data_IF_888695362768
#
_entry.id   IF_888695362768
#
_cell.length_a   1.000
_cell.length_b   1.000
_cell.length_c   1.000
_cell.angle_alpha   90.00
_cell.angle_beta   90.00
_cell.angle_gamma   90.00
#
_symmetry.space_group_name_H-M   'P 1'
#
loop_
_entity.id
_entity.type
_entity.pdbx_description
1 polymer ?
#
# COMPACT_ATOMS: atom_id res chain seq x y z
N UNK A 1 16.19 -32.84 -0.14
CA UNK A 1 15.22 -32.87 0.69
C UNK A 1 15.10 -31.78 2.04
N UNK A 2 15.16 -30.40 1.77
CA UNK A 2 14.78 -29.78 2.81
C UNK A 2 14.12 -28.60 2.31
N UNK A 3 13.21 -28.64 1.87
CA UNK A 3 12.13 -27.78 1.14
C UNK A 3 11.14 -27.08 1.71
N UNK A 4 10.78 -27.34 3.15
CA UNK A 4 9.70 -26.76 3.79
C UNK A 4 9.88 -26.26 5.55
N UNK A 5 10.53 -25.38 5.26
CA UNK A 5 10.55 -24.26 6.05
C UNK A 5 9.83 -23.60 5.38
N UNK A 6 8.83 -23.14 6.15
CA UNK A 6 7.52 -21.90 6.04
C UNK A 6 8.33 -20.36 5.98
N UNK A 7 8.82 -20.22 4.64
CA UNK A 7 9.05 -19.17 4.74
C UNK A 7 8.60 -17.79 4.26
N UNK A 8 8.11 -17.32 5.43
CA UNK A 8 7.40 -16.23 6.22
C UNK A 8 8.47 -15.47 6.28
N UNK A 9 9.84 -15.37 5.91
CA UNK A 9 10.45 -13.84 5.21
C UNK A 9 9.71 -13.19 3.85
N UNK A 10 9.24 -14.14 3.22
CA UNK A 10 8.42 -14.01 1.46
C UNK A 10 7.60 -12.93 2.08
N UNK A 11 6.97 -13.04 2.71
CA UNK A 11 5.96 -12.27 3.70
C UNK A 11 6.08 -10.69 4.09
N UNK A 12 7.78 -10.29 4.47
CA UNK A 12 8.59 -9.47 5.49
C UNK A 12 8.29 -9.93 6.72
N UNK A 13 8.05 -10.85 7.63
CA UNK A 13 7.63 -10.91 9.25
C UNK A 13 9.26 -10.70 9.54
N UNK A 14 10.71 -10.13 8.94
CA UNK A 14 11.58 -9.86 9.89
C UNK A 14 11.37 -8.98 9.88
N UNK A 15 10.74 -7.43 9.25
CA UNK A 15 10.40 -6.48 9.58
C UNK A 15 9.49 -6.08 10.55
N UNK A 16 8.88 -6.87 11.10
CA UNK A 16 7.84 -6.92 12.07
C UNK A 16 8.55 -6.26 13.39
N UNK A 17 8.79 -5.36 13.91
CA UNK A 17 9.43 -4.85 15.55
C UNK A 17 8.42 -5.32 16.02
N UNK A 18 6.73 -4.89 16.85
CA UNK A 18 6.06 -4.88 17.22
C UNK A 18 5.02 -5.49 17.46
N UNK A 19 3.65 -6.12 17.60
CA UNK A 19 4.29 -7.22 18.52
C UNK A 19 4.95 -8.68 17.58
N UNK A 20 5.74 -9.69 18.10
CA UNK A 20 6.81 -10.25 17.14
C UNK A 20 6.06 -11.45 17.01
N UNK A 21 6.51 -12.18 16.37
CA UNK A 21 5.46 -13.22 15.78
C UNK A 21 4.03 -13.27 14.79
N UNK A 22 3.87 -12.16 14.53
CA UNK A 22 2.62 -12.07 13.24
C UNK A 22 3.15 -11.25 12.51
N UNK A 23 2.17 -11.63 11.27
CA UNK A 23 2.37 -10.69 9.96
C UNK A 23 2.20 -9.05 9.76
N UNK A 24 3.16 -8.09 8.95
CA UNK A 24 3.40 -7.03 8.88
C UNK A 24 2.27 -6.36 9.01
N UNK A 25 0.74 -6.84 8.51
CA UNK A 25 -0.52 -5.69 8.91
C UNK A 25 -1.07 -5.88 9.79
N UNK A 26 -0.79 -7.40 10.84
CA UNK A 26 -0.60 -7.12 12.14
C UNK A 26 -0.10 -6.26 13.24
N UNK A 27 1.11 -6.17 12.82
CA UNK A 27 2.08 -5.45 13.69
C UNK A 27 1.90 -4.41 13.73
N UNK A 28 1.88 -3.33 14.87
CA UNK A 28 2.05 -2.48 15.42
C UNK A 28 2.86 -1.59 14.20
N UNK A 29 4.16 -1.87 14.83
CA UNK A 29 5.05 -1.25 13.76
C UNK A 29 6.26 -2.09 13.55
N UNK A 30 7.32 -1.59 12.12
CA UNK A 30 7.40 -2.04 10.93
C UNK A 30 9.14 -1.52 11.16
N UNK A 31 10.25 -2.45 10.77
CA UNK A 31 11.17 -1.90 10.51
C UNK A 31 11.61 -1.14 9.32
N UNK A 32 10.92 0.30 9.38
CA UNK A 32 11.08 0.88 8.17
C UNK A 32 12.81 1.27 7.46
N UNK A 33 13.87 1.08 7.81
CA UNK A 33 15.40 1.33 7.92
C UNK A 33 15.36 1.18 5.65
N UNK A 34 15.95 2.16 5.37
CA UNK A 34 16.14 2.14 3.98
C UNK A 34 16.77 1.38 3.40
N UNK A 35 18.12 1.01 3.99
CA UNK A 35 18.50 -0.49 3.68
C UNK A 35 17.54 -1.80 3.40
N UNK A 36 17.64 -2.51 2.24
CA UNK A 36 17.31 -3.19 1.71
C UNK A 36 17.66 -4.89 2.39
N UNK A 37 16.67 -6.22 2.70
CA UNK A 37 17.41 -7.23 2.82
C UNK A 37 17.53 -7.64 0.97
N UNK A 38 18.36 -8.79 0.53
CA UNK A 38 18.73 -8.93 -0.67
C UNK A 38 17.14 -9.72 -1.30
N UNK A 39 15.87 -10.07 -0.82
CA UNK A 39 15.40 -10.56 -1.22
C UNK A 39 13.80 -9.33 -1.55
N UNK A 40 14.13 -8.37 -1.29
CA UNK A 40 13.69 -7.04 -0.95
C UNK A 40 13.65 -5.73 -2.04
N UNK A 41 12.51 -5.10 -2.51
CA UNK A 41 12.45 -4.32 -3.48
C UNK A 41 11.97 -2.98 -2.69
N UNK A 42 12.84 -1.81 -2.86
CA UNK A 42 12.51 -0.38 -2.82
C UNK A 42 11.95 0.60 -3.53
N UNK A 43 11.20 1.29 -3.42
CA UNK A 43 9.98 1.97 -4.03
C UNK A 43 10.45 3.24 -3.76
N UNK A 44 10.81 4.25 -4.28
CA UNK A 44 10.56 5.96 -4.15
C UNK A 44 9.20 5.88 -4.05
N UNK A 45 8.48 6.46 -3.29
CA UNK A 45 6.74 7.24 -3.99
C UNK A 45 6.41 8.29 -4.16
N UNK A 46 5.77 7.70 -4.85
CA UNK A 46 5.19 9.56 -5.22
C UNK A 46 3.70 9.85 -4.63
N UNK A 47 3.10 8.82 -4.64
CA UNK A 47 1.67 9.17 -4.29
C UNK A 47 0.85 7.76 -4.00
N UNK A 48 0.26 8.24 -2.81
CA UNK A 48 -0.59 6.79 -2.14
C UNK A 48 -1.94 7.27 -2.21
N UNK A 49 -2.68 6.30 -2.30
CA UNK A 49 -3.98 6.45 -2.24
C UNK A 49 -5.12 5.84 -0.84
N UNK A 50 -5.16 6.45 -0.04
CA UNK A 50 -5.69 6.24 0.97
C UNK A 50 -7.02 5.69 1.18
N UNK A 51 -7.59 4.49 1.89
CA UNK A 51 -8.49 3.76 1.89
C UNK A 51 -9.57 5.54 2.20
N UNK A 52 -10.73 4.88 1.99
CA UNK A 52 -11.79 6.02 1.72
C UNK A 52 -12.43 6.29 3.01
N UNK A 53 -12.25 5.28 3.75
CA UNK A 53 -12.37 5.80 5.42
C UNK A 53 -11.71 5.71 6.23
N UNK A 54 -10.58 5.75 5.90
CA UNK A 54 -9.10 6.41 6.51
C UNK A 54 -8.96 7.88 5.98
N UNK A 55 -8.72 8.26 5.06
CA UNK A 55 -8.78 9.37 4.64
C UNK A 55 -10.24 10.47 5.28
N UNK A 56 -11.52 10.04 5.11
CA UNK A 56 -12.42 10.74 5.32
C UNK A 56 -12.28 10.44 7.43
N UNK A 57 -11.87 10.04 7.88
CA UNK A 57 -11.74 9.38 9.75
C UNK A 57 -10.86 10.67 9.84
N UNK A 58 -9.45 10.93 8.87
CA UNK A 58 -8.27 11.60 9.22
C UNK A 58 -8.52 13.24 8.77
N UNK A 59 -9.79 13.57 7.66
CA UNK A 59 -9.78 14.65 7.04
C UNK A 59 -11.06 15.54 8.40
N UNK A 60 -12.13 14.93 9.04
CA UNK A 60 -12.86 15.11 10.15
C UNK A 60 -11.96 15.01 11.29
N UNK A 61 -11.14 14.33 11.75
CA UNK A 61 -10.40 14.42 12.50
C UNK A 61 -9.60 15.75 12.61
N UNK A 62 -8.99 16.58 11.44
CA UNK A 62 -8.00 17.41 11.35
C UNK A 62 -8.81 18.82 11.28
N UNK A 63 -10.53 18.80 11.06
CA UNK A 63 -11.55 19.80 11.13
C UNK A 63 -11.51 20.04 9.54
N UNK A 64 -11.13 19.10 8.58
CA UNK A 64 -10.53 19.56 6.78
C UNK A 64 -9.24 20.33 7.09
N UNK A 65 -8.23 20.69 7.93
CA UNK A 65 -7.28 21.67 7.26
C UNK A 65 -6.59 20.63 6.76
N UNK A 66 -6.29 20.99 5.98
CA UNK A 66 -4.77 20.37 5.06
C UNK A 66 -3.79 20.06 5.47
N UNK A 67 -3.24 20.94 5.95
CA UNK A 67 -1.92 20.98 6.79
C UNK A 67 -1.94 20.27 7.81
N UNK A 68 -2.92 20.18 8.76
CA UNK A 68 -2.86 18.66 10.18
C UNK A 68 -2.97 17.64 9.36
N UNK A 69 -4.13 17.17 8.11
CA UNK A 69 -3.80 16.43 7.89
C UNK A 69 -2.61 15.65 7.14
N UNK A 70 -2.34 16.27 6.29
CA UNK A 70 -0.39 16.40 6.12
C UNK A 70 0.73 15.44 7.31
N UNK A 71 0.66 16.25 8.31
CA UNK A 71 1.18 16.37 9.62
C UNK A 71 0.69 14.63 10.55
N UNK A 72 -0.86 14.72 10.29
CA UNK A 72 -0.93 13.30 10.87
C UNK A 72 -0.72 12.05 9.70
N UNK A 73 -1.08 12.30 8.53
CA UNK A 73 0.11 11.32 7.78
C UNK A 73 0.65 10.75 8.03
N UNK A 74 1.88 11.95 8.34
CA UNK A 74 3.52 11.82 8.18
C UNK A 74 3.73 11.36 9.62
N UNK A 75 2.44 11.92 10.85
CA UNK A 75 2.81 11.30 12.21
C UNK A 75 2.30 9.53 12.32
N UNK A 76 1.61 8.95 11.54
CA UNK A 76 1.07 8.02 11.34
C UNK A 76 2.11 7.45 11.30
N UNK A 77 3.20 7.32 9.60
CA UNK A 77 4.24 6.51 8.91
C UNK A 77 5.19 6.65 10.09
N UNK A 78 5.85 7.78 10.51
CA UNK A 78 6.70 7.95 11.72
C UNK A 78 6.56 7.01 13.03
N UNK A 79 5.21 6.92 13.40
CA UNK A 79 4.94 6.19 14.39
C UNK A 79 5.11 4.91 13.99
N UNK A 80 4.56 3.86 13.33
CA UNK A 80 4.23 3.37 12.73
C UNK A 80 5.53 2.49 12.03
N UNK A 81 6.10 3.31 11.74
CA UNK A 81 7.09 2.35 9.67
C UNK A 81 6.23 1.99 9.21
N UNK A 82 5.29 2.25 9.11
CA UNK A 82 3.84 2.13 7.82
C UNK A 82 2.90 3.07 7.39
N UNK A 83 2.51 3.44 6.88
CA UNK A 83 1.19 3.79 6.69
C UNK A 83 -0.38 2.77 6.65
N UNK A 84 -0.74 2.88 7.80
CA UNK A 84 -1.49 2.30 8.95
C UNK A 84 -2.31 2.93 9.64
N UNK A 85 -3.73 3.65 9.66
CA UNK A 85 -4.09 3.96 9.95
C UNK A 85 -4.81 3.69 11.63
N UNK A 86 -4.66 3.69 12.72
CA UNK A 86 -4.82 2.95 13.70
C UNK A 86 -6.28 3.14 14.35
N UNK A 87 -6.96 4.10 13.65
CA UNK A 87 -8.57 4.16 14.03
C UNK A 87 -9.11 3.72 13.31
N UNK A 88 -9.23 3.33 11.38
CA UNK A 88 -9.64 2.65 11.14
C UNK A 88 -9.68 0.94 10.89
N UNK A 89 -8.04 1.19 10.88
CA UNK A 89 -7.14 -0.13 11.04
C UNK A 89 -7.44 -0.67 8.94
N UNK A 90 -7.10 0.34 8.40
CA UNK A 90 -6.43 0.44 7.21
C UNK A 90 -5.45 0.95 6.94
N UNK A 91 -4.55 0.72 5.52
CA UNK A 91 -4.11 1.49 4.61
C UNK A 91 -4.09 2.15 3.81
N UNK A 92 -4.01 1.54 2.58
CA UNK A 92 -3.94 1.89 1.00
C UNK A 92 -2.93 1.64 -0.28
N UNK A 93 -3.17 2.13 -1.18
CA UNK A 93 -2.27 1.50 -2.28
C UNK A 93 -0.79 2.57 -2.19
N UNK A 94 0.25 2.19 -3.42
CA UNK A 94 0.95 3.19 -3.45
C UNK A 94 1.72 2.72 -4.90
N UNK A 95 1.83 4.33 -5.27
CA UNK A 95 2.78 4.63 -6.85
C UNK A 95 3.87 4.76 -6.82
N UNK A 96 4.89 4.37 -7.14
CA UNK A 96 6.06 4.87 -7.51
C UNK A 96 7.27 4.74 -8.18
N UNK A 97 8.10 4.53 -8.02
CA UNK A 97 9.91 4.33 -9.06
C UNK A 97 10.69 3.08 -8.10
N UNK A 98 11.26 2.08 -8.98
CA UNK A 98 11.41 1.55 -8.58
C UNK A 98 13.08 1.96 -8.05
N UNK A 99 13.62 1.84 -7.14
CA UNK A 99 14.89 2.02 -6.41
C UNK A 99 16.05 2.04 -6.64
N UNK A 100 15.39 0.30 -5.63
CA UNK A 100 17.00 -0.73 -5.79
C UNK A 100 16.35 -1.82 -5.46
N UNK A 101 16.89 -2.93 -6.03
CA UNK A 101 16.34 -4.20 -6.21
C UNK A 101 17.38 -5.51 -5.66
N UNK A 102 17.03 -5.89 -4.97
CA UNK A 102 18.17 -6.78 -4.42
C UNK A 102 17.83 -7.95 -4.90
N UNK A 103 19.41 -8.12 -5.04
CA UNK A 103 20.08 -9.82 -5.31
C UNK A 103 19.28 -11.08 -5.97
N UNK A 104 18.37 -11.25 -4.59
CA UNK A 104 17.55 -12.44 -4.68
C UNK A 104 16.40 -12.08 -4.36
N UNK A 105 15.85 -10.88 -5.04
CA UNK A 105 14.40 -10.38 -5.05
C UNK A 105 13.56 -11.43 -6.39
N UNK A 106 12.78 -12.02 -6.03
CA UNK A 106 11.86 -12.84 -7.05
C UNK A 106 11.47 -12.20 -8.23
N UNK A 107 11.99 -11.58 -9.15
CA UNK A 107 11.81 -10.47 -9.90
C UNK A 107 10.96 -11.60 -11.06
N UNK A 108 9.83 -11.99 -11.05
CA UNK A 108 9.02 -12.74 -11.88
C UNK A 108 8.40 -11.32 -13.37
N UNK A 109 8.14 -10.27 -12.90
CA UNK A 109 7.49 -9.17 -13.92
C UNK A 109 9.04 -8.64 -14.01
N UNK A 110 9.81 -8.54 -14.14
CA UNK A 110 11.56 -8.39 -15.05
C UNK A 110 11.49 -6.82 -14.31
N UNK A 111 11.32 -6.32 -13.28
CA UNK A 111 11.33 -5.10 -12.89
C UNK A 111 12.72 -4.48 -12.85
N UNK A 112 12.94 -3.07 -13.18
CA UNK A 112 14.31 -2.85 -13.64
C UNK A 112 14.66 -1.05 -12.71
N UNK A 113 15.52 -0.87 -11.64
CA UNK A 113 15.82 0.01 -11.18
C UNK A 113 15.20 1.61 -12.57
N UNK A 114 14.27 2.76 -11.58
CA UNK A 114 13.60 3.40 -13.06
C UNK A 114 11.93 2.95 -12.93
N UNK A 115 11.96 1.94 -13.40
CA UNK A 115 9.96 1.36 -13.41
C UNK A 115 9.44 2.24 -12.65
N UNK A 116 8.55 2.50 -13.68
CA UNK A 116 6.99 3.18 -12.59
C UNK A 116 6.14 2.14 -12.23
N UNK A 117 5.63 1.83 -11.02
CA UNK A 117 5.23 0.65 -10.77
C UNK A 117 4.06 1.01 -9.74
N UNK A 118 2.84 0.11 -9.17
CA UNK A 118 2.00 0.18 -8.27
C UNK A 118 1.78 -0.85 -7.93
N UNK A 119 1.94 -0.62 -6.63
CA UNK A 119 1.95 -1.73 -4.90
C UNK A 119 0.14 -1.68 -5.20
N UNK A 120 0.05 -3.39 -5.61
CA UNK A 120 -1.43 -4.04 -5.02
C UNK A 120 -1.47 -4.39 -4.25
N UNK A 121 -0.74 -3.71 -2.98
CA UNK A 121 -0.97 -4.42 -1.72
C UNK A 121 -1.20 -3.32 -0.45
N UNK A 122 -1.64 -3.88 0.67
CA UNK A 122 -2.83 -2.85 1.43
C UNK A 122 -0.66 -2.24 2.27
N UNK A 123 -0.87 -0.82 2.13
CA UNK A 123 0.45 -0.12 2.99
C UNK A 123 0.19 -0.63 4.94
N UNK A 124 -0.71 -0.94 4.94
CA UNK A 124 -1.00 -1.92 6.43
C UNK A 124 -0.07 -2.68 7.13
N UNK A 125 0.69 -3.30 5.30
CA UNK A 125 1.54 -4.28 5.98
C UNK A 125 3.23 -4.15 5.28
N UNK A 126 3.04 -2.74 4.55
CA UNK A 126 4.53 -2.46 3.83
C UNK A 126 4.88 -1.48 4.66
N UNK A 127 6.61 -1.66 5.30
CA UNK A 127 7.21 -0.78 5.50
C UNK A 127 7.84 0.57 4.90
N UNK A 128 6.82 1.99 5.45
CA UNK A 128 7.30 2.88 4.61
C UNK A 128 7.81 4.36 5.62
N UNK A 129 8.32 4.85 4.96
CA UNK A 129 8.82 6.19 5.79
C UNK A 129 8.67 7.16 4.58
N UNK A 130 8.06 8.57 4.92
CA UNK A 130 7.90 9.67 4.19
C UNK A 130 8.35 10.95 5.00
N UNK A 131 8.93 11.65 4.10
CA UNK A 131 9.51 12.96 4.06
C UNK A 131 8.80 14.22 4.34
N UNK A 132 7.71 13.98 3.44
CA UNK A 132 6.96 14.80 3.46
C UNK A 132 5.27 14.70 2.76
N UNK A 133 4.89 15.49 2.99
CA UNK A 133 3.22 15.17 2.17
C UNK A 133 2.91 16.40 1.19
N UNK A 134 2.20 16.49 -0.07
CA UNK A 134 2.61 17.31 -0.85
C UNK A 134 0.81 17.56 -1.35
N UNK A 135 0.60 17.58 -2.07
CA UNK A 135 -0.90 18.08 -2.51
C UNK A 135 -1.82 16.60 -2.31
N UNK A 136 -3.16 17.01 -1.76
CA UNK A 136 -4.32 16.33 -1.06
C UNK A 136 -5.19 16.58 -2.60
N UNK A 137 -5.45 15.17 -2.83
CA UNK A 137 -6.41 15.14 -4.33
C UNK A 137 -8.26 14.58 -3.42
N UNK A 138 -8.45 15.41 -2.96
CA UNK A 138 -10.00 14.69 -2.16
C UNK A 138 -10.52 14.08 -3.25
N UNK A 139 -11.26 14.49 -4.21
CA UNK A 139 -11.44 13.51 -5.10
C UNK A 139 -11.48 12.28 -5.09
N UNK A 140 -10.40 11.67 -5.28
CA UNK A 140 -9.73 10.24 -5.23
C UNK A 140 -8.94 9.89 -4.05
N UNK A 141 -9.16 10.68 -2.78
CA UNK A 141 -8.85 10.16 -1.63
C UNK A 141 -7.27 10.01 -1.74
N UNK A 142 -6.53 10.66 -2.07
CA UNK A 142 -5.06 10.88 -2.94
C UNK A 142 -4.20 11.57 -2.02
N UNK A 143 -2.81 11.29 -2.00
CA UNK A 143 -2.12 12.41 -1.65
C UNK A 143 -0.68 12.21 -2.18
N UNK A 144 0.19 13.40 -2.72
CA UNK A 144 1.47 12.95 -2.87
C UNK A 144 2.52 13.28 -1.81
N UNK A 145 3.35 12.11 -1.68
CA UNK A 145 4.18 11.95 -0.96
C UNK A 145 6.07 12.06 -1.66
N UNK A 146 6.96 12.21 -0.39
CA UNK A 146 8.04 11.75 -0.60
C UNK A 146 8.64 10.99 0.38
N UNK A 147 9.29 9.91 -0.13
CA UNK A 147 9.81 9.35 0.75
C UNK A 147 9.60 7.73 -0.12
N UNK A 148 10.01 6.41 0.50
CA UNK A 148 10.02 5.15 0.21
C UNK A 148 9.00 4.38 0.75
N UNK A 149 9.09 2.90 0.25
CA UNK A 149 8.42 1.93 0.76
C UNK A 149 9.33 0.53 0.00
N UNK A 150 9.26 -0.83 1.25
CA UNK A 150 10.02 -1.51 1.03
C UNK A 150 9.22 -2.92 0.68
N UNK A 151 9.31 -3.21 -0.61
CA UNK A 151 8.18 -4.62 -0.89
C UNK A 151 9.30 -5.74 -0.84
N UNK A 152 7.75 -6.80 -0.49
CA UNK A 152 8.70 -7.89 -0.08
C UNK A 152 8.79 -9.19 -1.46
N UNK A 153 8.66 -10.35 -1.61
CA UNK A 153 8.83 -10.98 -2.81
C UNK A 153 7.48 -11.49 -3.12
N UNK A 154 6.36 -11.34 -2.40
CA UNK A 154 4.68 -11.90 -2.26
C UNK A 154 4.06 -10.57 -2.47
N UNK A 155 4.88 -9.38 -2.35
CA UNK A 155 3.86 -8.31 -2.78
C UNK A 155 3.67 -7.85 -4.03
N UNK A 156 2.40 -7.73 -4.67
CA UNK A 156 2.14 -7.52 -6.04
C UNK A 156 2.79 -6.30 -6.69
N UNK A 157 3.65 -6.29 -7.26
CA UNK A 157 3.94 -4.80 -8.22
C UNK A 157 3.64 -5.09 -9.59
N UNK A 158 2.70 -3.62 -10.14
CA UNK A 158 2.32 -4.14 -11.33
C UNK A 158 3.20 -2.77 -11.96
N UNK A 159 3.70 -3.23 -12.82
CA UNK A 159 4.57 -2.11 -13.91
C UNK A 159 3.06 -0.61 -14.39
N UNK A 160 3.22 0.28 -14.11
CA UNK A 160 2.54 1.56 -14.89
C UNK A 160 2.00 0.95 -15.72
N UNK A 161 0.75 0.74 -16.69
CA UNK A 161 0.30 1.10 -18.07
C UNK A 161 0.75 2.40 -18.48
N UNK A 162 1.52 2.80 -19.69
CA UNK A 162 1.27 3.80 -20.52
C UNK A 162 -0.15 4.01 -20.70
N UNK A 163 -0.05 6.02 -20.77
CA UNK A 163 -1.42 6.42 -21.18
C UNK A 163 -2.39 6.47 -20.09
N UNK A 164 -2.28 6.23 -19.51
CA UNK A 164 -3.00 5.55 -17.84
C UNK A 164 -3.01 6.76 -17.01
N UNK A 165 -3.35 7.83 -16.04
CA UNK A 165 -3.43 8.75 -15.44
C UNK A 165 -3.50 8.11 -14.02
N UNK A 166 -2.26 8.42 -13.21
CA UNK A 166 -2.07 7.47 -12.26
C UNK A 166 -3.08 7.70 -10.99
N UNK A 167 -3.85 8.75 -11.01
CA UNK A 167 -4.95 8.91 -10.27
C UNK A 167 -6.19 7.88 -10.31
N UNK A 168 -6.72 7.76 -12.07
CA UNK A 168 -7.16 6.33 -12.10
C UNK A 168 -6.74 5.22 -11.92
N UNK A 169 -5.40 5.11 -12.09
CA UNK A 169 -4.77 3.50 -11.70
C UNK A 169 -5.18 3.51 -10.25
N UNK A 170 -4.69 4.03 -8.83
CA UNK A 170 -4.49 3.88 -7.96
C UNK A 170 -6.42 3.65 -7.96
N UNK A 171 -7.49 4.55 -8.11
CA UNK A 171 -8.31 4.44 -8.02
C UNK A 171 -9.01 2.78 -8.14
N UNK A 172 -8.83 3.08 -9.63
CA UNK A 172 -9.32 1.22 -10.36
C UNK A 172 -8.84 0.04 -9.34
N UNK A 173 -7.42 0.39 -8.57
CA UNK A 173 -6.77 -0.75 -8.58
C UNK A 173 -7.49 -0.97 -7.00
N UNK A 174 -7.59 -0.31 -6.58
CA UNK A 174 -8.46 0.16 -4.84
C UNK A 174 -9.87 -0.38 -4.97
N UNK A 175 -10.81 0.60 -5.85
CA UNK A 175 -12.25 0.71 -5.60
C UNK A 175 -12.76 0.01 -6.39
N UNK A 176 -12.09 -0.63 -7.98
CA UNK A 176 -13.01 -1.30 -8.80
C UNK A 176 -12.94 -2.43 -8.95
N UNK A 177 -12.22 -2.89 -7.98
CA UNK A 177 -11.47 -4.56 -8.07
C UNK A 177 -12.89 -5.20 -7.80
N UNK A 178 -13.51 -4.72 -6.58
CA UNK A 178 -14.71 -5.44 -6.22
C UNK A 178 -15.95 -5.32 -7.19
N UNK A 179 -15.73 -4.50 -7.77
CA UNK A 179 -17.04 -4.21 -9.07
C UNK A 179 -16.74 -5.20 -10.06
N UNK A 180 -15.75 -5.19 -10.44
CA UNK A 180 -15.07 -5.96 -11.29
C UNK A 180 -15.62 -7.72 -11.27
N UNK A 181 -14.92 -7.91 -10.01
CA UNK A 181 -15.25 -9.31 -9.50
C UNK A 181 -16.75 -9.79 -9.29
N UNK A 182 -17.61 -8.57 -9.05
CA UNK A 182 -19.02 -8.76 -8.89
C UNK A 182 -19.58 -9.05 -10.05
N UNK A 183 -19.49 -8.22 -11.41
CA UNK A 183 -19.45 -8.36 -12.22
C UNK A 183 -19.93 -9.63 -13.27
N UNK A 184 -18.26 -10.12 -13.05
CA UNK A 184 -18.18 -11.46 -13.45
C UNK A 184 -18.71 -12.85 -12.89
N UNK A 185 -18.80 -12.57 -11.38
CA UNK A 185 -19.47 -13.78 -10.82
C UNK A 185 -20.98 -13.67 -10.77
N UNK A 186 -21.31 -12.73 -11.17
CA UNK A 186 -22.97 -12.64 -11.40
C UNK A 186 -23.36 -13.05 -12.92
N UNK A 187 -22.71 -13.34 -13.54
CA UNK A 187 -23.26 -13.86 -14.77
C UNK A 187 -23.82 -15.04 -14.44
N UNK A 188 -24.70 -14.85 -15.27
CA UNK A 188 -25.61 -16.64 -15.19
C UNK A 188 -26.55 -16.51 -14.05
N UNK A 189 -26.21 -15.82 -13.36
CA UNK A 189 -26.58 -16.30 -11.56
C UNK A 189 -28.31 -15.28 -11.50
N UNK A 190 -29.33 -15.91 -11.15
CA UNK A 190 -30.78 -15.51 -11.01
C UNK A 190 -31.34 -14.54 -10.17
N UNK A 191 -30.31 -14.63 -8.70
CA UNK A 191 -30.28 -13.82 -7.43
C UNK A 191 -29.45 -13.75 -7.26
N UNK A 192 -29.31 -12.73 -6.77
CA UNK A 192 -27.68 -12.09 -6.32
C UNK A 192 -27.86 -11.01 -4.66
N UNK A 193 -27.48 -11.60 -3.40
CA UNK A 193 -27.60 -10.69 -2.50
C UNK A 193 -26.70 -9.87 -2.39
N UNK A 194 -26.76 -8.85 -2.51
CA UNK A 194 -25.63 -7.41 -1.81
C UNK A 194 -26.16 -7.04 0.10
N UNK A 195 -24.94 -7.55 0.34
CA UNK A 195 -25.26 -7.18 2.02
C UNK A 195 -23.85 -5.72 2.35
N UNK A 196 -24.93 -4.88 2.81
CA UNK A 196 -23.85 -3.42 2.96
C UNK A 196 -24.49 -2.40 2.44
N UNK A 197 -23.73 -1.21 2.54
CA UNK A 197 -24.35 0.08 1.85
C UNK A 197 -23.45 1.10 1.56
N UNK A 198 -22.24 -0.03 1.13
CA UNK A 198 -21.06 1.32 0.24
C UNK A 198 -21.42 1.37 -1.00
N UNK A 199 -21.56 2.14 -1.37
CA UNK A 199 -22.15 3.36 -2.33
C UNK A 199 -20.86 3.28 -3.23
N UNK A 200 -20.49 2.24 -4.10
CA UNK A 200 -19.11 2.64 -4.84
C UNK A 200 -19.66 3.60 -5.85
#
# INVERSE_FOLDING_TARGET
MEKNKNNLEEYGTRRVIEPASVLPPSAWRLDNRREIYPDEIRIMVKRVHLEPTSFKQISLECGNDEAKMRRKILDITLRRGKLHNPVTDTGGLLYGVVEEIGEDYPNEKKLKVGDEVICNASLAGIPASFTSVGEIYRAYTQVEVEGYAIAFGKIPLIRRPEGVPVDLLLFAFNESGTLYRVSREAVGQKKILVVGNNIM
#
